data_IF_506297471740
#
_entry.id   IF_506297471740
#
_cell.length_a   1.000
_cell.length_b   1.000
_cell.length_c   1.000
_cell.angle_alpha   90.00
_cell.angle_beta   90.00
_cell.angle_gamma   90.00
#
_symmetry.space_group_name_H-M   'P 1'
#
loop_
_entity.id
_entity.type
_entity.pdbx_description
1 polymer ?
#
# COMPACT_ATOMS: atom_id res chain seq x y z
N UNK A 1 -18.59 14.26 -15.58
CA UNK A 1 -19.16 13.15 -14.43
C UNK A 1 -18.61 11.77 -13.97
N UNK A 2 -18.55 11.13 -12.59
CA UNK A 2 -17.84 9.81 -12.43
C UNK A 2 -18.78 8.95 -12.24
N UNK A 3 -18.81 7.73 -13.64
CA UNK A 3 -20.02 7.05 -13.37
C UNK A 3 -19.07 5.98 -12.78
N UNK A 4 -17.97 5.28 -12.38
CA UNK A 4 -17.84 4.05 -11.73
C UNK A 4 -16.90 3.19 -13.05
N UNK A 5 -17.35 3.58 -14.44
CA UNK A 5 -16.59 2.49 -15.91
C UNK A 5 -14.70 2.92 -15.65
N UNK A 6 -14.54 4.18 -14.92
CA UNK A 6 -13.16 4.27 -15.25
C UNK A 6 -12.12 3.48 -14.23
N UNK A 7 -12.78 2.73 -13.29
CA UNK A 7 -12.05 1.52 -12.67
C UNK A 7 -11.66 0.41 -13.27
N UNK A 8 -10.82 -0.03 -13.22
CA UNK A 8 -9.87 -1.61 -13.63
C UNK A 8 -11.26 -2.60 -13.64
N UNK A 9 -11.10 -3.34 -14.86
CA UNK A 9 -12.16 -4.65 -14.96
C UNK A 9 -12.60 -5.62 -13.48
N UNK A 10 -10.94 -5.59 -13.25
CA UNK A 10 -10.92 -6.45 -12.28
C UNK A 10 -12.15 -5.91 -10.82
N UNK A 11 -11.57 -4.64 -10.37
CA UNK A 11 -12.26 -4.11 -9.63
C UNK A 11 -14.05 -4.30 -9.90
N UNK A 12 -14.10 -3.80 -10.89
CA UNK A 12 -15.48 -3.55 -11.40
C UNK A 12 -16.32 -5.15 -11.13
N UNK A 13 -15.39 -6.02 -11.53
CA UNK A 13 -15.58 -7.71 -11.45
C UNK A 13 -15.87 -7.98 -10.29
N UNK A 14 -15.07 -7.73 -8.98
CA UNK A 14 -15.39 -7.91 -7.57
C UNK A 14 -16.36 -7.09 -7.10
N UNK A 15 -17.11 -5.99 -7.52
CA UNK A 15 -18.22 -4.95 -6.98
C UNK A 15 -19.62 -5.42 -7.61
N UNK A 16 -19.63 -6.50 -8.94
CA UNK A 16 -20.87 -6.93 -9.09
C UNK A 16 -21.46 -8.24 -8.37
N UNK A 17 -20.63 -8.20 -7.20
CA UNK A 17 -21.05 -8.97 -6.36
C UNK A 17 -22.28 -8.56 -5.41
N UNK A 18 -22.06 -7.14 -5.51
CA UNK A 18 -22.65 -6.42 -4.58
C UNK A 18 -24.32 -6.26 -5.24
N UNK A 19 -25.14 -5.60 -4.48
CA UNK A 19 -26.30 -5.40 -5.04
C UNK A 19 -26.15 -3.81 -6.10
N UNK A 20 -26.63 -3.36 -6.93
CA UNK A 20 -26.29 -2.49 -8.38
C UNK A 20 -25.98 -0.95 -7.52
N UNK A 21 -27.45 -0.56 -7.13
CA UNK A 21 -27.19 0.39 -6.02
C UNK A 21 -25.72 0.80 -5.49
N UNK A 22 -25.37 0.16 -4.46
CA UNK A 22 -24.76 -0.08 -3.80
C UNK A 22 -23.40 -0.28 -4.47
N UNK A 23 -23.36 -0.81 -5.72
CA UNK A 23 -22.00 -0.96 -6.36
C UNK A 23 -21.57 0.69 -6.94
N UNK A 24 -22.67 0.92 -7.68
CA UNK A 24 -22.34 2.30 -8.26
C UNK A 24 -22.13 3.39 -7.30
N UNK A 25 -22.83 3.07 -6.32
CA UNK A 25 -22.21 4.39 -5.34
C UNK A 25 -20.67 4.15 -4.73
N UNK A 26 -20.88 2.37 -4.53
CA UNK A 26 -19.29 2.49 -4.20
C UNK A 26 -17.89 2.55 -5.29
N UNK A 27 -18.26 2.70 -6.41
CA UNK A 27 -17.52 2.68 -7.99
C UNK A 27 -17.30 4.13 -7.74
N UNK A 28 -18.37 4.79 -7.57
CA UNK A 28 -18.34 6.10 -7.91
C UNK A 28 -17.04 7.18 -6.63
N UNK A 29 -17.26 6.68 -6.10
CA UNK A 29 -16.31 6.87 -4.49
C UNK A 29 -14.69 6.49 -4.74
N UNK A 30 -14.70 4.79 -5.30
CA UNK A 30 -13.25 4.67 -5.47
C UNK A 30 -13.02 5.25 -6.41
N UNK A 31 -13.43 6.00 -7.57
CA UNK A 31 -12.95 7.01 -8.79
C UNK A 31 -12.44 8.11 -8.50
N UNK A 32 -13.63 8.83 -7.23
CA UNK A 32 -13.25 9.92 -6.75
C UNK A 32 -11.51 9.67 -6.09
N UNK A 33 -11.67 8.52 -4.89
CA UNK A 33 -10.40 8.76 -4.30
C UNK A 33 -9.02 8.26 -4.44
N UNK A 34 -9.33 8.02 -5.83
CA UNK A 34 -8.51 7.98 -6.66
C UNK A 34 -7.81 9.20 -7.88
N UNK A 35 -8.66 9.17 -8.28
CA UNK A 35 -8.61 10.91 -8.80
C UNK A 35 -7.80 12.21 -7.70
N UNK A 36 -8.24 12.03 -6.75
CA UNK A 36 -7.41 12.99 -5.56
C UNK A 36 -6.41 12.25 -4.69
N UNK A 37 -5.76 10.84 -5.17
CA UNK A 37 -4.92 10.44 -4.33
C UNK A 37 -3.78 11.36 -4.56
N UNK A 38 -3.34 11.98 -4.94
CA UNK A 38 -2.07 12.81 -5.02
C UNK A 38 -2.15 14.34 -4.75
N UNK A 39 -3.67 15.10 -5.53
CA UNK A 39 -3.59 16.60 -5.16
C UNK A 39 -4.58 16.68 -3.64
N UNK A 40 -5.05 16.11 -3.24
CA UNK A 40 -5.99 16.00 -2.16
C UNK A 40 -6.47 14.55 -1.65
N UNK A 41 -5.12 13.98 -0.63
CA UNK A 41 -5.25 13.04 0.11
C UNK A 41 -6.15 12.52 0.79
N UNK A 42 -6.22 14.09 1.42
CA UNK A 42 -7.25 14.26 2.67
C UNK A 42 -8.84 13.49 2.36
N UNK A 43 -9.38 14.40 1.11
CA UNK A 43 -10.44 14.08 0.06
C UNK A 43 -10.95 12.28 -0.07
N UNK A 44 -10.00 12.02 -0.65
CA UNK A 44 -9.40 11.10 -0.88
C UNK A 44 -9.89 10.34 0.02
N UNK A 45 -8.90 10.17 1.41
CA UNK A 45 -9.25 9.24 2.19
C UNK A 45 -11.34 9.40 2.66
N UNK A 46 -11.84 10.35 2.34
CA UNK A 46 -13.23 10.64 2.73
C UNK A 46 -13.83 9.95 1.71
N UNK A 47 -13.36 9.73 0.80
CA UNK A 47 -14.57 9.08 -0.23
C UNK A 47 -13.91 7.59 -0.21
N UNK A 48 -12.64 7.32 0.25
CA UNK A 48 -12.52 6.01 0.40
C UNK A 48 -13.43 5.39 2.08
N UNK A 49 -13.20 5.84 2.51
CA UNK A 49 -14.49 5.85 3.77
C UNK A 49 -15.88 5.87 3.35
N UNK A 50 -15.98 6.45 2.64
CA UNK A 50 -17.80 6.00 2.23
C UNK A 50 -17.66 5.17 1.26
N UNK A 51 -16.40 4.37 0.76
CA UNK A 51 -16.96 3.25 -0.15
C UNK A 51 -16.98 1.85 0.80
N UNK A 52 -15.70 2.00 1.77
CA UNK A 52 -15.99 1.49 3.35
C UNK A 52 -17.08 1.10 3.52
N UNK A 53 -18.15 1.97 3.89
CA UNK A 53 -19.39 1.75 4.53
C UNK A 53 -20.14 1.10 3.96
N UNK A 54 -20.20 0.90 2.82
CA UNK A 54 -21.05 0.20 2.16
C UNK A 54 -20.17 -1.34 1.27
N UNK A 55 -18.95 -1.16 0.92
CA UNK A 55 -17.91 -2.10 0.01
C UNK A 55 -17.81 -2.98 1.20
N UNK A 56 -17.07 -2.61 2.32
CA UNK A 56 -15.86 -2.84 3.38
C UNK A 56 -15.84 -4.28 3.60
N UNK A 57 -16.78 -5.54 2.70
CA UNK A 57 -16.54 -7.07 2.65
C UNK A 57 -15.96 -7.03 1.64
N UNK A 58 -15.47 -6.22 0.57
CA UNK A 58 -14.61 -6.60 -1.09
C UNK A 58 -13.31 -6.14 -0.36
N UNK A 59 -12.32 -7.30 -0.35
CA UNK A 59 -10.77 -6.87 -0.89
C UNK A 59 -10.33 -5.57 -1.22
N UNK A 60 -10.70 -5.62 -2.21
CA UNK A 60 -9.92 -4.15 -3.11
C UNK A 60 -10.60 -3.15 -2.54
N UNK A 61 -12.06 -3.10 -1.85
CA UNK A 61 -12.46 -1.91 -1.24
C UNK A 61 -11.48 -1.73 -0.07
N UNK A 62 -11.22 -2.45 0.52
CA UNK A 62 -10.28 -2.11 1.83
C UNK A 62 -8.66 -1.53 1.20
N UNK A 63 -8.37 -1.97 0.28
CA UNK A 63 -7.05 -2.31 -0.29
C UNK A 63 -7.15 -0.81 -0.73
N UNK A 64 -7.86 -0.09 -1.61
CA UNK A 64 -8.17 1.25 -2.28
C UNK A 64 -8.31 2.11 -0.73
N UNK A 65 -8.96 2.02 0.40
CA UNK A 65 -8.93 2.66 1.82
C UNK A 65 -7.53 2.45 2.35
N UNK A 66 -6.92 1.10 2.23
CA UNK A 66 -5.23 1.22 3.05
C UNK A 66 -4.67 2.26 2.29
N UNK A 67 -4.77 2.43 0.83
CA UNK A 67 -3.88 3.13 -0.02
C UNK A 67 -4.21 4.60 0.26
N UNK A 68 -5.28 5.50 -0.11
CA UNK A 68 -5.61 6.52 0.38
C UNK A 68 -5.40 6.95 1.89
N UNK A 69 -5.83 6.08 2.64
CA UNK A 69 -5.40 6.49 4.23
C UNK A 69 -3.68 6.72 4.31
N UNK A 70 -3.08 5.94 3.87
CA UNK A 70 -1.74 5.98 3.63
C UNK A 70 -1.27 7.22 3.13
N UNK A 71 -1.76 7.91 2.02
CA UNK A 71 -0.81 8.80 1.24
C UNK A 71 -1.80 10.19 2.01
N UNK A 72 -3.00 10.02 2.92
CA UNK A 72 -3.27 10.96 3.41
C UNK A 72 -2.61 11.30 5.03
N UNK A 73 -1.72 10.02 5.28
CA UNK A 73 -1.00 10.22 6.47
C UNK A 73 -1.15 9.49 7.69
N UNK A 74 -2.77 9.04 7.20
CA UNK A 74 -3.56 8.44 8.52
C UNK A 74 -3.21 6.74 8.69
N UNK A 75 -1.71 6.39 9.08
CA UNK A 75 -0.80 5.35 9.30
C UNK A 75 -1.77 4.12 10.06
N UNK A 76 -2.79 4.30 11.12
CA UNK A 76 -3.25 3.50 11.96
C UNK A 76 -4.23 2.91 10.75
N UNK A 77 -5.05 4.26 10.48
CA UNK A 77 -6.43 3.50 9.54
C UNK A 77 -5.69 2.71 8.35
N UNK A 78 -4.68 3.65 7.77
CA UNK A 78 -4.12 2.45 6.50
C UNK A 78 -4.01 1.24 7.34
N UNK A 79 -3.13 1.16 8.02
CA UNK A 79 -2.75 -0.79 8.88
C UNK A 79 -3.82 -1.14 8.82
N UNK A 80 -5.05 -0.80 9.37
CA UNK A 80 -6.40 -1.32 10.08
C UNK A 80 -7.40 -1.81 8.63
N UNK A 81 -7.02 -1.21 6.99
CA UNK A 81 -8.06 -1.48 6.27
C UNK A 81 -6.93 -2.23 5.48
N UNK A 82 -5.46 -2.85 5.11
CA UNK A 82 -4.46 -3.70 4.94
C UNK A 82 -5.01 -4.94 5.61
N UNK A 83 -4.77 -4.69 6.84
CA UNK A 83 -4.96 -5.72 7.81
C UNK A 83 -6.62 -6.51 7.71
N UNK A 84 -7.41 -5.67 7.13
CA UNK A 84 -9.12 -6.31 6.81
C UNK A 84 -8.85 -6.90 5.48
N UNK A 85 -8.27 -6.06 4.40
CA UNK A 85 -8.32 -6.38 3.08
C UNK A 85 -7.26 -8.22 3.02
N UNK A 86 -6.25 -8.63 3.90
CA UNK A 86 -5.37 -9.28 3.91
C UNK A 86 -6.01 -10.46 4.64
N UNK A 87 -6.90 -10.29 5.47
CA UNK A 87 -8.31 -11.55 5.95
C UNK A 87 -8.93 -11.91 4.88
N UNK A 88 -9.47 -10.94 4.24
CA UNK A 88 -10.43 -11.31 2.94
C UNK A 88 -9.95 -12.10 1.64
N UNK A 89 -8.87 -11.01 1.38
CA UNK A 89 -7.84 -12.00 0.19
C UNK A 89 -6.94 -13.12 0.31
N UNK A 90 -6.07 -13.05 1.73
CA UNK A 90 -5.03 -13.83 1.82
C UNK A 90 -3.92 -13.30 1.17
N UNK A 91 -4.05 -11.83 0.36
CA UNK A 91 -2.89 -11.94 -0.07
C UNK A 91 -1.89 -11.09 1.33
N UNK A 92 -0.32 -10.95 0.66
CA UNK A 92 0.39 -10.14 1.28
C UNK A 92 1.03 -9.28 0.42
N UNK A 93 0.44 -8.86 -0.95
CA UNK A 93 0.90 -8.06 -1.24
C UNK A 93 0.78 -6.43 -1.04
N UNK A 94 0.33 -6.16 0.23
CA UNK A 94 0.81 -5.11 0.98
C UNK A 94 1.34 -4.87 1.67
N UNK A 95 1.87 -5.97 1.67
CA UNK A 95 3.14 -6.12 3.50
C UNK A 95 3.83 -4.95 3.75
N UNK A 96 4.81 -4.50 2.68
CA UNK A 96 5.83 -3.35 2.84
C UNK A 96 5.05 -2.42 2.92
N UNK A 97 4.08 -1.98 2.69
CA UNK A 97 3.21 -0.48 3.30
C UNK A 97 3.10 -0.72 4.58
N UNK A 98 2.46 -1.88 4.92
CA UNK A 98 2.32 -1.81 5.94
C UNK A 98 3.14 -2.07 7.14
N UNK A 99 4.12 -2.56 6.76
CA UNK A 99 5.81 -2.19 7.24
C UNK A 99 6.10 -0.80 7.28
N UNK A 100 5.63 0.13 6.50
CA UNK A 100 5.97 1.63 6.42
C UNK A 100 5.09 2.29 6.94
N UNK A 101 3.94 2.04 7.08
CA UNK A 101 2.62 2.05 8.55
C UNK A 101 3.23 2.71 10.10
N UNK A 102 3.80 1.28 10.28
CA UNK A 102 4.58 1.25 11.44
C UNK A 102 5.20 2.03 11.78
N UNK A 103 6.48 2.67 10.57
CA UNK A 103 7.36 3.73 10.72
C UNK A 103 6.56 4.49 11.03
N UNK A 104 5.92 5.12 10.07
CA UNK A 104 5.10 6.33 10.02
C UNK A 104 4.19 6.52 11.88
N UNK A 105 4.34 5.24 12.65
CA UNK A 105 3.60 5.73 13.65
C UNK A 105 4.99 5.38 14.50
N UNK A 106 6.05 5.82 14.29
CA UNK A 106 6.93 6.28 14.89
C UNK A 106 7.40 4.40 15.57
N UNK A 107 7.32 3.48 14.82
CA UNK A 107 7.40 1.72 15.46
C UNK A 107 8.37 1.23 14.36
N UNK A 108 9.32 1.61 14.21
CA UNK A 108 10.79 1.56 13.01
C UNK A 108 11.16 -0.16 13.44
N UNK A 109 10.71 -0.31 15.15
CA UNK A 109 11.53 -1.70 15.61
C UNK A 109 10.27 -2.88 15.10
N UNK A 110 9.25 -2.79 14.31
CA UNK A 110 8.31 -3.33 13.97
C UNK A 110 8.11 -3.45 12.71
N UNK A 111 8.64 -2.52 12.00
CA UNK A 111 8.71 -2.42 10.32
C UNK A 111 9.97 -3.59 9.93
N UNK A 112 11.61 -3.64 11.28
CA UNK A 112 12.36 -4.32 10.47
C UNK A 112 11.82 -5.98 10.85
N UNK A 113 11.23 -5.82 11.79
CA UNK A 113 10.45 -7.62 12.39
C UNK A 113 9.77 -7.71 11.11
N UNK A 114 8.73 -7.26 10.88
CA UNK A 114 8.09 -7.20 9.25
C UNK A 114 8.98 -7.84 7.91
N UNK A 115 10.04 -7.11 8.07
CA UNK A 115 11.15 -7.61 7.13
C UNK A 115 11.80 -8.78 6.97
N UNK A 116 11.59 -9.57 8.40
CA UNK A 116 12.07 -10.93 8.74
C UNK A 116 11.24 -11.46 8.66
N UNK A 117 9.94 -11.61 8.48
CA UNK A 117 8.68 -12.43 8.68
C UNK A 117 8.51 -13.44 7.53
N UNK A 118 8.01 -14.61 7.52
CA UNK A 118 7.95 -15.37 6.42
C UNK A 118 6.97 -14.72 4.96
N UNK A 119 6.46 -13.54 5.48
CA UNK A 119 5.44 -13.26 4.59
C UNK A 119 5.93 -12.37 3.51
N UNK A 120 7.12 -11.95 3.52
CA UNK A 120 8.19 -11.64 2.84
C UNK A 120 8.70 -12.73 1.74
N UNK A 121 8.72 -14.23 1.91
CA UNK A 121 9.04 -14.90 1.12
C UNK A 121 7.73 -15.14 -0.32
N UNK A 122 6.74 -15.01 0.05
CA UNK A 122 5.57 -14.16 -0.63
C UNK A 122 5.50 -13.71 -1.56
N UNK A 123 6.29 -12.56 -1.53
CA UNK A 123 6.12 -11.39 -2.12
C UNK A 123 6.67 -11.84 -3.63
N UNK A 124 5.89 -10.93 -4.40
CA UNK A 124 7.04 -10.83 -5.49
C UNK A 124 8.29 -9.82 -5.99
N UNK A 125 9.26 -9.97 -6.78
CA UNK A 125 10.40 -9.53 -6.89
C UNK A 125 10.30 -8.08 -6.33
N UNK A 126 9.27 -7.20 -7.00
CA UNK A 126 8.79 -5.61 -6.95
C UNK A 126 8.50 -5.43 -5.16
N UNK A 127 7.61 -6.58 -4.69
CA UNK A 127 7.43 -6.36 -3.29
C UNK A 127 8.77 -6.32 -2.25
N UNK A 128 9.92 -7.47 -2.29
CA UNK A 128 10.63 -7.61 -1.48
C UNK A 128 11.98 -6.47 -2.00
N UNK A 129 11.77 -5.86 -3.05
CA UNK A 129 12.64 -4.58 -3.45
C UNK A 129 11.92 -3.60 -2.37
N UNK A 130 10.72 -3.24 -2.45
CA UNK A 130 10.19 -2.03 -1.61
C UNK A 130 10.30 -2.79 0.25
N UNK A 131 10.53 -4.00 0.29
CA UNK A 131 10.24 -4.17 1.59
C UNK A 131 11.92 -4.09 2.26
N UNK A 132 12.80 -4.01 1.27
CA UNK A 132 14.45 -3.26 1.78
C UNK A 132 14.51 -1.96 1.89
N UNK A 133 13.52 -1.54 0.58
CA UNK A 133 13.56 0.37 0.75
C UNK A 133 13.10 0.32 2.70
N UNK A 134 11.89 0.03 2.49
CA UNK A 134 11.40 0.11 3.76
C UNK A 134 11.99 -0.42 5.49
N UNK A 135 12.76 -1.50 5.45
CA UNK A 135 13.83 -1.64 5.86
C UNK A 135 14.81 -1.20 6.18
N UNK A 136 15.70 -0.60 5.88
CA UNK A 136 16.52 0.41 4.71
C UNK A 136 15.57 1.89 5.83
N UNK A 137 15.13 2.30 5.70
CA UNK A 137 14.40 3.93 5.93
C UNK A 137 13.78 3.60 7.46
N UNK A 138 13.91 1.95 8.11
CA UNK A 138 13.31 1.92 9.92
C UNK A 138 15.00 1.74 10.42
N UNK A 139 16.06 1.53 9.46
CA UNK A 139 17.22 1.26 10.23
C UNK A 139 17.76 2.99 10.49
N UNK A 140 17.51 4.22 9.32
CA UNK A 140 17.52 5.34 9.33
C UNK A 140 16.58 5.39 10.61
N UNK A 141 15.36 5.44 10.84
CA UNK A 141 14.69 6.09 12.13
C UNK A 141 15.40 5.90 13.04
N UNK A 142 16.00 4.41 13.60
CA UNK A 142 17.14 4.16 14.21
C UNK A 142 18.27 5.09 14.82
N UNK A 143 18.97 5.43 13.59
CA UNK A 143 20.31 5.81 13.67
C UNK A 143 21.21 5.05 13.14
N UNK A 144 20.86 3.53 12.76
CA UNK A 144 21.63 2.54 11.96
C UNK A 144 22.30 2.48 10.82
N UNK A 145 22.87 3.57 10.03
CA UNK A 145 22.79 4.27 9.33
C UNK A 145 23.55 3.49 8.67
N UNK A 146 25.01 2.39 8.55
CA UNK A 146 25.47 0.98 8.36
C UNK A 146 24.83 -0.06 7.85
N UNK A 147 24.21 -0.16 8.65
CA UNK A 147 23.01 -1.16 8.98
C UNK A 147 21.57 -1.22 7.38
N UNK A 148 21.33 0.30 7.64
CA UNK A 148 20.21 0.96 6.61
C UNK A 148 20.99 0.22 4.93
N UNK A 149 22.64 1.12 4.91
CA UNK A 149 23.23 1.18 3.21
C UNK A 149 23.13 -0.67 2.97
N UNK A 150 23.67 -1.77 4.36
CA UNK A 150 23.83 -3.01 3.97
C UNK A 150 22.17 -3.42 3.21
N UNK A 151 21.45 -3.36 3.98
CA UNK A 151 20.01 -3.67 3.56
C UNK A 151 19.74 -3.32 2.41
N UNK A 152 20.17 -2.40 1.43
CA UNK A 152 20.11 -2.06 0.29
C UNK A 152 20.89 -2.95 -1.08
N UNK A 153 22.12 -3.01 -0.18
CA UNK A 153 22.73 -3.81 -1.06
C UNK A 153 22.82 -5.11 -1.24
N UNK A 154 21.81 -5.41 -2.49
CA UNK A 154 20.84 -6.45 -3.28
C UNK A 154 21.63 -6.52 -4.84
N UNK A 155 21.58 -7.44 -5.25
CA UNK A 155 22.17 -8.06 -6.69
C UNK A 155 20.59 -7.13 -8.08
N UNK A 156 19.47 -6.53 -7.12
CA UNK A 156 18.27 -5.52 -7.55
C UNK A 156 19.22 -4.24 -7.89
N UNK A 157 20.09 -3.77 -7.10
CA UNK A 157 20.66 -2.24 -7.39
C UNK A 157 21.51 -2.60 -8.30
N UNK A 158 21.41 -3.52 -8.41
CA UNK A 158 23.01 -3.49 -10.35
C UNK A 158 21.57 -3.92 -11.56
N UNK A 159 20.42 -3.83 -11.32
CA UNK A 159 19.90 -3.73 -12.34
C UNK A 159 19.78 -3.23 -13.16
N UNK A 160 19.71 -3.55 -14.62
CA UNK A 160 19.63 -1.84 -15.61
C UNK A 160 17.89 -2.37 -15.89
N UNK A 161 17.40 -3.24 -15.36
CA UNK A 161 15.66 -3.16 -15.86
C UNK A 161 15.08 -2.21 -15.63
N UNK A 162 14.03 -1.60 -16.34
CA UNK A 162 13.30 -0.02 -16.22
C UNK A 162 11.95 -0.79 -15.47
N UNK A 163 12.09 -0.99 -14.52
CA UNK A 163 10.98 -1.29 -13.46
C UNK A 163 11.07 -0.70 -12.59
N UNK A 164 9.54 -0.07 -12.17
CA UNK A 164 9.15 1.10 -10.96
C UNK A 164 10.16 1.28 -9.54
N UNK A 165 10.38 0.13 -9.20
CA UNK A 165 11.19 0.07 -8.35
C UNK A 165 12.75 0.25 -8.39
N UNK A 166 13.33 0.04 -9.58
CA UNK A 166 15.06 0.35 -9.72
C UNK A 166 14.98 1.72 -9.72
N UNK A 167 14.77 2.77 -10.02
CA UNK A 167 14.51 4.08 -9.55
C UNK A 167 14.47 4.19 -7.90
N UNK A 168 13.28 3.86 -8.06
CA UNK A 168 13.16 4.15 -5.97
C UNK A 168 14.49 3.79 -5.13
N UNK A 169 15.01 2.48 -6.17
CA UNK A 169 15.94 1.45 -5.01
C UNK A 169 17.24 2.03 -4.61
N UNK A 170 17.47 2.15 -6.32
CA UNK A 170 19.04 3.20 -6.54
C UNK A 170 18.91 5.08 -5.74
N UNK A 171 17.78 5.32 -5.33
CA UNK A 171 17.61 7.03 -4.93
C UNK A 171 17.83 6.15 -3.40
N UNK A 172 16.63 5.42 -3.12
CA UNK A 172 17.07 5.42 -1.39
C UNK A 172 18.61 4.63 -0.97
N UNK A 173 19.27 4.43 -1.72
CA UNK A 173 20.65 3.72 -1.97
C UNK A 173 21.86 4.93 -1.97
N UNK A 174 21.24 6.31 -2.39
CA UNK A 174 22.12 7.16 -2.57
C UNK A 174 21.72 8.31 -1.39
N UNK A 175 21.19 8.09 -1.22
CA UNK A 175 20.16 9.06 -0.24
C UNK A 175 20.85 8.91 1.07
#
# INVERSE_FOLDING_TARGET
DVTGQELDKDIRGDLRTMAVESAEIVSRHLVMAQRLLDDRPDLAWEHAKAAVARGGRLAVVREAAGVAAYTAGEYADALAQFRAARRISGSDSYWPIMADCERGLGRPERAITMAGAPEVDRLDKAGRVEMRIVASGARRDLGQLDAAVVTLQCPELQSTARESWSARLKFAYAD
#
